data_IF_686606957575
#
_entry.id   IF_686606957575
#
_cell.length_a   1.000
_cell.length_b   1.000
_cell.length_c   1.000
_cell.angle_alpha   90.00
_cell.angle_beta   90.00
_cell.angle_gamma   90.00
#
_symmetry.space_group_name_H-M   'P 1'
#
loop_
_entity.id
_entity.type
_entity.pdbx_description
1 polymer ?
#
# COMPACT_ATOMS: atom_id res chain seq x y z
N UNK A 1 -40.34 27.08 7.22
CA UNK A 1 -39.96 26.61 5.96
C UNK A 1 -38.19 26.88 5.88
N UNK A 2 -38.09 25.54 5.94
CA UNK A 2 -36.63 25.32 5.26
C UNK A 2 -36.36 24.91 4.24
N UNK A 3 -35.65 26.01 4.02
CA UNK A 3 -34.79 25.75 2.21
C UNK A 3 -33.70 24.71 2.41
N UNK A 4 -33.65 23.72 1.30
CA UNK A 4 -33.06 22.84 1.19
C UNK A 4 -31.98 23.32 0.10
N UNK A 5 -30.78 24.00 0.46
CA UNK A 5 -29.33 23.95 -0.59
C UNK A 5 -29.43 22.90 -0.73
N UNK A 6 -29.05 23.21 -2.24
CA UNK A 6 -29.17 21.62 -3.06
C UNK A 6 -27.65 21.72 -3.01
N UNK A 7 -27.24 20.34 -2.43
CA UNK A 7 -26.17 19.09 -1.98
C UNK A 7 -24.57 19.69 -3.63
N UNK A 8 -25.16 20.32 -4.35
CA UNK A 8 -24.65 20.50 -5.79
C UNK A 8 -23.81 21.55 -5.90
N UNK A 9 -23.98 22.35 -5.21
CA UNK A 9 -22.93 23.78 -5.06
C UNK A 9 -21.63 23.19 -4.33
N UNK A 10 -21.46 22.17 -3.07
CA UNK A 10 -20.21 22.51 -2.58
C UNK A 10 -19.02 21.59 -3.46
N UNK A 11 -19.71 20.84 -4.64
CA UNK A 11 -18.43 20.12 -5.57
C UNK A 11 -17.66 20.87 -6.95
N UNK A 12 -18.13 22.43 -7.11
CA UNK A 12 -17.79 23.18 -8.28
C UNK A 12 -17.13 23.88 -7.41
N UNK A 13 -16.83 24.04 -5.99
CA UNK A 13 -15.56 24.92 -5.24
C UNK A 13 -14.01 24.47 -4.92
N UNK A 14 -13.96 23.31 -5.13
CA UNK A 14 -13.00 22.18 -4.94
C UNK A 14 -11.86 22.98 -6.11
N UNK A 15 -11.65 23.55 -7.49
CA UNK A 15 -10.91 23.55 -8.26
C UNK A 15 -10.32 25.11 -8.87
N UNK A 16 -10.81 26.15 -7.35
CA UNK A 16 -10.15 27.14 -7.41
C UNK A 16 -9.15 27.37 -6.61
N UNK A 17 -7.94 26.94 -6.25
CA UNK A 17 -6.83 27.38 -5.60
C UNK A 17 -6.57 28.56 -6.09
N UNK A 18 -6.40 29.51 -5.08
CA UNK A 18 -5.76 30.81 -5.53
C UNK A 18 -4.84 30.86 -5.96
N UNK A 19 -3.47 30.34 -7.41
CA UNK A 19 -2.13 30.69 -7.17
C UNK A 19 -2.43 31.35 -8.14
N UNK A 20 -1.74 32.69 -7.71
CA UNK A 20 -1.58 34.05 -8.94
C UNK A 20 -0.62 33.52 -9.61
N UNK A 21 -0.59 32.99 -10.96
CA UNK A 21 0.00 33.17 -12.05
C UNK A 21 1.51 33.57 -11.98
N UNK A 22 2.24 32.31 -12.99
CA UNK A 22 2.97 33.01 -14.24
C UNK A 22 3.56 31.88 -14.68
N UNK A 23 3.37 31.66 -16.08
CA UNK A 23 3.52 30.31 -17.21
C UNK A 23 2.06 29.94 -17.07
N UNK A 24 0.94 30.23 -18.01
CA UNK A 24 0.08 29.02 -18.67
C UNK A 24 1.02 27.98 -19.37
N UNK A 25 0.88 26.79 -18.63
CA UNK A 25 1.12 25.22 -19.33
C UNK A 25 -0.21 25.07 -19.62
N UNK A 26 -0.71 25.17 -20.60
CA UNK A 26 -1.67 24.26 -21.21
C UNK A 26 -1.68 23.21 -20.09
N UNK A 27 -2.63 22.71 -19.17
CA UNK A 27 -2.51 21.36 -18.62
C UNK A 27 -3.76 20.66 -19.69
N UNK A 28 -3.26 19.81 -20.66
CA UNK A 28 -3.62 19.21 -21.82
C UNK A 28 -4.20 18.06 -20.43
N UNK A 29 -5.58 18.26 -20.51
CA UNK A 29 -5.87 17.03 -19.24
C UNK A 29 -5.75 16.34 -20.83
N UNK A 30 -4.43 14.37 -20.14
CA UNK A 30 -4.05 13.24 -20.57
C UNK A 30 -6.05 12.82 -21.50
N UNK A 31 -5.54 12.08 -22.28
CA UNK A 31 -6.96 11.53 -22.85
C UNK A 31 -7.39 10.58 -22.00
N UNK A 32 -8.86 10.05 -21.48
CA UNK A 32 -8.91 9.40 -20.15
C UNK A 32 -8.02 7.57 -20.59
N UNK A 33 -7.45 7.46 -19.61
CA UNK A 33 -6.72 6.02 -19.95
C UNK A 33 -7.81 5.06 -20.25
N UNK A 34 -7.46 4.40 -21.52
CA UNK A 34 -8.15 3.48 -22.64
C UNK A 34 -8.03 1.79 -21.26
N UNK A 35 -9.49 1.85 -21.00
CA UNK A 35 -8.87 0.76 -19.83
C UNK A 35 -8.46 -0.61 -21.28
N UNK A 36 -7.30 -0.62 -20.85
CA UNK A 36 -6.40 -1.97 -21.51
C UNK A 36 -7.21 -3.31 -20.82
N UNK A 37 -7.88 -4.29 -21.70
CA UNK A 37 -8.31 -5.21 -20.96
C UNK A 37 -6.80 -6.01 -20.13
N UNK A 38 -7.24 -6.14 -18.89
CA UNK A 38 -6.67 -6.85 -18.28
C UNK A 38 -5.27 -7.86 -18.39
N UNK A 39 -4.30 -8.33 -18.88
CA UNK A 39 -3.37 -9.38 -19.54
C UNK A 39 -3.34 -10.49 -17.99
N UNK A 40 -3.16 -11.40 -18.14
CA UNK A 40 -2.23 -12.18 -17.11
C UNK A 40 -1.30 -11.98 -16.13
N UNK A 41 -0.83 -11.95 -15.11
CA UNK A 41 0.60 -11.43 -14.82
C UNK A 41 2.08 -11.70 -15.53
N UNK A 42 2.47 -10.82 -16.07
CA UNK A 42 3.31 -11.24 -16.94
C UNK A 42 4.59 -12.00 -16.50
N UNK A 43 4.73 -13.25 -17.09
CA UNK A 43 5.79 -14.25 -16.82
C UNK A 43 7.08 -13.45 -16.59
N UNK A 44 8.22 -13.36 -15.82
CA UNK A 44 9.28 -12.24 -15.55
C UNK A 44 10.00 -13.65 -15.71
N UNK A 45 11.20 -13.19 -16.68
CA UNK A 45 12.74 -14.28 -16.74
C UNK A 45 13.00 -14.14 -15.12
N UNK A 46 13.96 -15.75 -14.96
CA UNK A 46 14.39 -16.27 -13.48
C UNK A 46 16.25 -15.37 -13.55
N UNK A 47 15.87 -14.50 -14.65
CA UNK A 47 17.83 -14.29 -14.94
C UNK A 47 18.31 -13.11 -13.36
N UNK A 48 18.88 -13.89 -12.97
CA UNK A 48 19.62 -13.31 -11.76
C UNK A 48 20.05 -11.77 -11.59
N UNK A 49 20.79 -11.80 -13.73
CA UNK A 49 20.97 -10.62 -13.82
C UNK A 49 20.24 -9.24 -14.24
N UNK A 50 18.53 -9.42 -13.97
CA UNK A 50 17.86 -8.89 -13.56
C UNK A 50 17.01 -8.45 -12.40
N UNK A 51 16.33 -7.14 -12.23
CA UNK A 51 15.71 -6.79 -10.99
C UNK A 51 14.05 -6.70 -12.24
N UNK A 52 13.30 -7.63 -11.71
CA UNK A 52 12.01 -7.65 -12.15
C UNK A 52 10.76 -6.92 -11.31
N UNK A 53 9.98 -5.65 -11.89
CA UNK A 53 9.32 -5.04 -11.12
C UNK A 53 7.82 -5.13 -11.85
N UNK A 54 6.62 -5.28 -11.07
CA UNK A 54 5.41 -5.23 -11.69
C UNK A 54 4.45 -3.95 -10.80
N UNK A 55 3.98 -3.28 -11.35
CA UNK A 55 3.22 -1.93 -10.60
C UNK A 55 1.87 -2.88 -10.57
N UNK A 56 1.63 -2.84 -9.26
CA UNK A 56 0.12 -3.65 -9.12
C UNK A 56 -1.23 -2.52 -9.08
N UNK A 57 -1.01 -1.27 -9.18
CA UNK A 57 -1.66 -0.57 -8.92
C UNK A 57 -2.04 0.45 -7.61
N UNK A 58 -2.26 1.42 -7.49
CA UNK A 58 -2.04 2.47 -6.02
C UNK A 58 -1.02 1.82 -5.79
N UNK A 59 0.04 2.43 -5.89
CA UNK A 59 2.09 2.48 -5.22
C UNK A 59 2.04 1.01 -5.08
N UNK A 60 1.41 -0.02 -5.03
CA UNK A 60 2.04 -1.08 -4.94
C UNK A 60 2.70 -1.78 -5.71
N UNK A 61 3.74 -2.39 -5.33
CA UNK A 61 4.68 -3.25 -6.48
C UNK A 61 5.22 -4.79 -6.05
N UNK A 62 5.62 -5.33 -7.25
CA UNK A 62 6.10 -6.66 -7.01
C UNK A 62 7.25 -6.46 -7.53
N UNK A 63 8.31 -6.82 -6.60
CA UNK A 63 9.86 -6.73 -6.91
C UNK A 63 10.47 -8.08 -6.73
N UNK A 64 11.06 -9.06 -7.72
CA UNK A 64 11.77 -10.01 -8.17
C UNK A 64 13.40 -10.13 -8.12
N UNK A 65 14.06 -11.06 -7.76
CA UNK A 65 15.05 -11.05 -8.33
C UNK A 65 15.98 -12.79 -7.54
N UNK A 66 16.44 -13.25 -8.73
CA UNK A 66 17.47 -14.90 -8.76
C UNK A 66 16.28 -15.48 -7.36
N UNK A 67 15.03 -15.98 -7.28
CA UNK A 67 14.57 -16.47 -6.32
C UNK A 67 13.93 -15.82 -5.18
N UNK A 68 14.25 -14.32 -4.73
CA UNK A 68 13.50 -13.67 -3.82
C UNK A 68 12.72 -12.70 -4.23
N UNK A 69 11.89 -12.48 -3.80
CA UNK A 69 10.34 -11.60 -4.09
C UNK A 69 9.96 -10.67 -2.98
N UNK A 70 9.88 -9.85 -3.24
CA UNK A 70 8.50 -8.66 -1.95
C UNK A 70 7.57 -8.08 -2.74
N UNK A 71 6.55 -8.32 -1.88
CA UNK A 71 5.25 -7.26 -2.73
C UNK A 71 5.07 -5.75 -1.07
N UNK A 72 5.24 -4.82 -2.01
CA UNK A 72 4.60 -3.76 -0.81
C UNK A 72 3.62 -2.83 -1.63
N UNK A 73 3.18 -2.74 -0.60
CA UNK A 73 1.73 -2.21 -0.85
C UNK A 73 0.39 -2.90 -1.64
N UNK A 74 1.00 -4.65 -1.77
CA UNK A 74 -0.39 -5.00 -2.39
C UNK A 74 -1.46 -4.93 -2.13
N UNK A 75 -2.50 -3.64 -2.77
CA UNK A 75 -3.81 -3.22 -2.83
C UNK A 75 -4.10 -3.58 -4.40
N UNK A 76 -5.35 -4.07 -4.24
CA UNK A 76 -6.32 -4.73 -4.85
C UNK A 76 -7.79 -4.81 -5.46
N UNK A 77 -8.49 -4.81 -4.25
CA UNK A 77 -9.95 -4.52 -3.89
C UNK A 77 -10.41 -3.36 -4.37
N UNK A 78 -10.20 -1.75 -4.29
CA UNK A 78 -10.18 -0.74 -4.68
C UNK A 78 -12.19 -0.21 -4.46
N UNK A 79 -12.14 -0.03 -3.56
CA UNK A 79 -13.53 -0.14 -2.95
C UNK A 79 -13.61 1.15 -3.92
N UNK A 80 -14.82 1.14 -4.06
CA UNK A 80 -15.31 2.71 -4.62
C UNK A 80 -15.63 3.95 -4.04
N UNK A 81 -15.48 5.09 -4.02
CA UNK A 81 -15.42 6.60 -3.52
C UNK A 81 -16.78 6.44 -2.63
N UNK A 82 -18.26 6.03 -3.59
CA UNK A 82 -19.05 5.66 -2.32
C UNK A 82 -19.27 5.55 -1.26
N UNK A 83 -18.36 4.33 -1.17
CA UNK A 83 -18.62 3.44 0.36
C UNK A 83 -17.33 4.08 1.41
N UNK A 84 -16.36 4.98 0.83
CA UNK A 84 -15.98 5.86 1.46
C UNK A 84 -16.47 6.97 2.28
N UNK A 85 -17.29 7.70 1.48
CA UNK A 85 -18.22 8.55 1.83
C UNK A 85 -19.26 8.31 2.73
N UNK A 86 -19.89 7.00 2.54
CA UNK A 86 -21.22 6.75 3.35
C UNK A 86 -20.70 5.74 4.44
N UNK A 87 -18.86 5.76 4.54
CA UNK A 87 -18.59 5.18 6.13
C UNK A 87 -19.15 3.51 5.78
N UNK A 88 -19.29 2.80 4.59
CA UNK A 88 -19.50 1.26 4.88
C UNK A 88 -18.67 0.67 4.79
N UNK A 89 -18.92 -0.55 5.30
CA UNK A 89 -17.39 -1.48 5.16
C UNK A 89 -16.99 -1.87 4.27
N UNK A 90 -15.62 -1.70 4.08
CA UNK A 90 -14.87 -1.74 2.70
C UNK A 90 -14.69 -3.91 2.89
N UNK A 91 -15.15 -4.25 1.49
CA UNK A 91 -15.15 -5.47 1.20
C UNK A 91 -13.89 -6.00 0.24
N UNK A 92 -12.86 -6.86 1.32
CA UNK A 92 -12.05 -7.27 -0.24
C UNK A 92 -12.06 -8.37 -1.01
N UNK A 93 -11.65 -7.70 -2.79
CA UNK A 93 -12.33 -8.23 -3.41
C UNK A 93 -11.40 -10.06 -3.93
N UNK A 94 -11.61 -11.12 -3.06
CA UNK A 94 -10.71 -11.99 -2.96
C UNK A 94 -10.79 -12.39 -4.68
N UNK A 95 -11.84 -12.40 -5.27
CA UNK A 95 -12.25 -12.96 -6.90
C UNK A 95 -10.69 -11.81 -7.80
N UNK A 96 -10.36 -10.71 -7.07
CA UNK A 96 -9.62 -9.91 -8.12
C UNK A 96 -8.02 -10.44 -7.36
N UNK A 97 -7.76 -10.31 -6.31
CA UNK A 97 -6.87 -10.49 -5.55
C UNK A 97 -5.98 -11.88 -6.37
N UNK A 98 -7.17 -12.99 -6.19
CA UNK A 98 -6.72 -14.55 -7.25
C UNK A 98 -6.50 -14.44 -8.25
N UNK A 99 -6.61 -13.15 -8.70
CA UNK A 99 -6.76 -13.47 -10.55
C UNK A 99 -5.25 -12.43 -10.65
N UNK A 100 -5.18 -11.77 -9.59
CA UNK A 100 -3.95 -10.91 -10.25
C UNK A 100 -2.55 -10.60 -9.13
N UNK A 101 -2.89 -11.36 -7.55
CA UNK A 101 -1.98 -11.77 -7.29
C UNK A 101 -0.65 -12.39 -7.96
N UNK A 102 0.94 -11.84 -8.09
CA UNK A 102 1.91 -13.02 -8.41
C UNK A 102 2.09 -14.72 -7.90
N UNK A 103 2.78 -15.29 -8.66
CA UNK A 103 3.18 -16.52 -7.65
C UNK A 103 4.17 -15.61 -6.77
N UNK A 104 3.75 -16.91 -5.69
CA UNK A 104 4.31 -16.31 -4.38
C UNK A 104 5.17 -17.42 -3.55
N UNK A 105 5.58 -18.43 -4.65
CA UNK A 105 6.86 -19.27 -4.26
C UNK A 105 7.97 -18.71 -3.80
N UNK A 106 8.37 -17.78 -4.61
CA UNK A 106 9.66 -16.88 -3.80
C UNK A 106 9.52 -15.85 -2.85
N UNK A 107 8.21 -15.74 -2.37
CA UNK A 107 8.20 -14.84 -1.32
C UNK A 107 8.85 -14.32 -0.36
N UNK A 108 9.31 -13.39 -0.48
CA UNK A 108 10.24 -13.52 1.11
C UNK A 108 9.50 -12.32 2.43
N UNK A 109 8.83 -11.39 1.81
CA UNK A 109 8.09 -10.42 2.49
C UNK A 109 7.10 -9.40 2.52
N UNK A 110 6.20 -8.97 2.68
CA UNK A 110 4.84 -8.40 2.56
C UNK A 110 5.77 -6.67 3.38
N UNK A 111 5.65 -5.38 2.27
CA UNK A 111 5.81 -4.51 3.09
C UNK A 111 4.70 -3.51 3.01
N UNK A 112 4.36 -2.58 4.21
CA UNK A 112 3.47 -1.91 4.07
C UNK A 112 4.00 -0.39 4.34
N UNK A 113 3.60 0.70 3.58
CA UNK A 113 4.23 1.93 4.39
C UNK A 113 3.51 2.19 5.22
N UNK A 114 2.38 2.31 5.01
CA UNK A 114 1.42 2.73 6.25
C UNK A 114 -0.04 1.72 6.21
N UNK A 115 -0.86 2.39 7.20
CA UNK A 115 -1.51 1.56 7.24
C UNK A 115 -3.26 1.94 6.92
N UNK A 116 -2.92 3.07 5.73
CA UNK A 116 -4.48 3.16 5.14
C UNK A 116 -5.00 1.97 4.44
N UNK A 117 -6.46 1.88 4.41
CA UNK A 117 -7.15 0.65 3.61
C UNK A 117 -6.51 0.35 2.00
N UNK A 118 -6.04 1.09 1.69
CA UNK A 118 -5.55 1.60 -0.13
C UNK A 118 -4.16 0.91 0.46
N UNK A 119 -3.28 0.47 1.16
CA UNK A 119 -2.24 -0.10 1.36
C UNK A 119 -2.20 -1.52 2.14
N UNK A 120 -3.14 -1.57 3.42
CA UNK A 120 -3.66 -2.43 4.38
C UNK A 120 -4.66 -3.33 4.02
N UNK A 121 -5.78 -3.52 3.47
CA UNK A 121 -7.02 -3.75 3.80
C UNK A 121 -6.77 -5.00 3.01
N UNK A 122 -5.84 -5.28 1.90
CA UNK A 122 -6.16 -7.01 1.62
C UNK A 122 -5.04 -7.61 1.98
N UNK A 123 -4.16 -7.38 2.94
CA UNK A 123 -2.91 -7.55 3.45
C UNK A 123 -3.58 -8.94 4.06
N UNK A 124 -4.20 -9.01 5.25
CA UNK A 124 -5.37 -10.09 5.84
C UNK A 124 -5.45 -11.57 4.79
N UNK A 125 -6.13 -11.16 3.60
CA UNK A 125 -6.52 -12.06 3.18
C UNK A 125 -4.92 -12.06 1.88
N UNK A 126 -4.28 -11.97 1.64
CA UNK A 126 -2.88 -12.08 0.61
C UNK A 126 -2.18 -13.08 1.70
N UNK A 127 -2.02 -12.09 3.16
CA UNK A 127 -0.90 -13.38 3.99
C UNK A 127 -1.31 -14.40 4.85
N UNK A 128 -2.52 -14.94 4.42
CA UNK A 128 -3.58 -16.09 4.75
C UNK A 128 -3.28 -17.47 3.16
N UNK A 129 -2.58 -16.79 2.33
CA UNK A 129 -2.50 -17.50 1.23
C UNK A 129 -1.16 -17.70 0.72
N UNK A 130 0.13 -17.04 1.15
CA UNK A 130 1.41 -17.07 1.23
C UNK A 130 2.09 -17.83 2.50
N UNK A 131 3.33 -18.35 2.18
CA UNK A 131 3.65 -19.78 3.00
C UNK A 131 4.07 -18.65 4.47
N UNK A 132 3.40 -19.65 5.83
CA UNK A 132 3.46 -18.96 6.96
C UNK A 132 4.66 -18.64 7.51
N UNK A 133 5.89 -18.51 6.76
CA UNK A 133 7.15 -17.95 7.11
C UNK A 133 7.39 -16.69 6.49
N UNK A 134 6.44 -16.03 5.50
CA UNK A 134 6.22 -14.86 5.08
C UNK A 134 5.88 -13.95 5.93
N UNK A 135 6.34 -12.69 6.57
CA UNK A 135 6.45 -11.89 7.29
C UNK A 135 5.72 -10.09 6.33
N UNK A 136 5.31 -9.70 7.23
CA UNK A 136 4.11 -8.34 7.05
C UNK A 136 4.89 -7.17 7.80
N UNK A 137 5.88 -6.45 7.24
CA UNK A 137 6.75 -5.55 7.67
C UNK A 137 5.84 -4.08 7.52
N UNK A 138 5.85 -3.26 8.90
CA UNK A 138 5.46 -1.61 8.72
C UNK A 138 4.96 -1.27 10.34
N UNK A 139 4.67 -0.60 10.24
CA UNK A 139 4.06 0.26 11.29
C UNK A 139 3.26 -0.56 12.42
N UNK A 140 3.42 0.12 13.82
CA UNK A 140 3.07 -0.48 14.99
C UNK A 140 1.94 -0.05 14.91
N UNK A 141 0.75 0.35 14.30
CA UNK A 141 -0.08 1.08 13.60
C UNK A 141 -0.64 -0.27 12.98
N UNK A 142 -0.30 -0.69 11.80
CA UNK A 142 -0.41 -1.88 11.30
C UNK A 142 -0.52 -3.12 11.77
N UNK A 143 0.42 -3.37 12.74
CA UNK A 143 0.79 -4.78 13.42
C UNK A 143 -0.66 -4.64 14.19
N UNK A 144 -0.52 -3.60 15.06
CA UNK A 144 -1.91 -3.67 16.00
C UNK A 144 -3.21 -3.46 15.30
N UNK A 145 -3.40 -2.92 14.07
CA UNK A 145 -4.63 -2.89 13.17
C UNK A 145 -4.67 -4.52 12.62
N UNK A 146 -3.94 -5.39 12.28
CA UNK A 146 -4.10 -6.68 12.04
C UNK A 146 -3.34 -7.60 12.99
N UNK A 147 -3.75 -7.70 13.96
CA UNK A 147 -3.39 -9.22 14.74
C UNK A 147 -4.83 -9.84 15.42
N UNK A 148 -5.91 -9.21 15.21
CA UNK A 148 -7.07 -10.52 15.19
C UNK A 148 -7.02 -10.95 14.04
N UNK A 149 -6.29 -10.44 13.12
CA UNK A 149 -6.09 -11.77 11.56
C UNK A 149 -4.97 -12.01 10.97
N UNK A 150 -3.89 -11.62 11.81
CA UNK A 150 -3.16 -12.42 11.37
C UNK A 150 -2.34 -12.38 12.51
N UNK A 151 -1.17 -14.17 12.60
CA UNK A 151 -0.40 -14.56 13.59
C UNK A 151 0.43 -13.59 13.77
N UNK A 152 0.65 -13.13 15.22
CA UNK A 152 1.57 -12.28 15.73
C UNK A 152 2.88 -12.56 15.71
N UNK A 153 3.65 -13.65 15.40
CA UNK A 153 5.08 -13.80 15.06
C UNK A 153 5.25 -13.47 13.02
N UNK A 154 3.82 -12.88 12.68
CA UNK A 154 4.31 -12.82 10.92
C UNK A 154 4.36 -11.24 11.01
N UNK A 155 3.96 -10.55 11.93
CA UNK A 155 3.35 -9.03 12.20
C UNK A 155 4.91 -8.13 12.53
N UNK A 156 5.76 -7.52 12.12
CA UNK A 156 7.03 -6.75 12.40
C UNK A 156 6.48 -5.41 12.34
N UNK A 157 6.69 -5.04 13.39
CA UNK A 157 6.67 -3.43 13.89
C UNK A 157 8.07 -2.78 13.73
N UNK A 158 7.93 -1.82 12.75
CA UNK A 158 9.98 -0.98 12.14
C UNK A 158 9.58 0.27 13.01
N UNK A 159 8.94 0.91 13.92
CA UNK A 159 9.04 2.10 14.57
C UNK A 159 10.52 2.11 15.53
N UNK A 160 11.26 2.91 15.20
CA UNK A 160 12.50 3.04 15.61
C UNK A 160 13.56 2.09 14.80
N UNK A 161 13.37 1.48 14.28
CA UNK A 161 14.09 1.37 13.24
C UNK A 161 14.39 1.67 12.20
N UNK A 162 14.10 3.16 11.66
CA UNK A 162 14.62 4.02 10.80
C UNK A 162 15.83 4.29 10.69
N UNK A 163 16.24 4.51 8.92
CA UNK A 163 17.86 4.61 8.52
C UNK A 163 18.95 3.54 9.26
N UNK A 164 18.06 2.17 9.94
CA UNK A 164 18.97 0.79 9.79
C UNK A 164 18.48 -0.33 9.25
N UNK A 165 19.47 -0.93 8.78
CA UNK A 165 19.46 -2.25 7.65
C UNK A 165 18.46 -3.60 8.55
N UNK A 166 17.61 -4.02 8.53
CA UNK A 166 16.46 -5.01 8.65
C UNK A 166 16.76 -6.43 8.11
N UNK A 167 17.40 -7.04 8.16
CA UNK A 167 17.59 -8.49 7.50
C UNK A 167 16.12 -8.95 7.40
N UNK A 168 16.30 -9.85 5.79
CA UNK A 168 14.87 -10.25 6.22
C UNK A 168 15.94 -11.72 5.57
N UNK A 169 16.34 -11.94 5.30
CA UNK A 169 16.82 -13.63 5.06
C UNK A 169 18.53 -13.01 4.59
N UNK A 170 19.28 -13.94 4.37
CA UNK A 170 20.74 -13.92 3.83
C UNK A 170 20.85 -13.18 2.09
N UNK A 171 19.63 -13.17 1.48
CA UNK A 171 19.64 -12.15 0.23
C UNK A 171 18.71 -10.94 -0.08
N UNK A 172 18.54 -10.80 1.18
CA UNK A 172 17.65 -9.48 1.30
C UNK A 172 17.05 -8.91 2.68
N UNK A 173 17.13 -7.52 2.41
CA UNK A 173 17.25 -6.57 3.52
C UNK A 173 16.48 -5.51 3.43
N UNK A 174 15.84 -4.97 3.75
CA UNK A 174 15.24 -3.74 4.18
C UNK A 174 15.71 -2.28 4.66
N UNK A 175 15.45 -1.37 4.86
CA UNK A 175 15.95 -0.06 5.50
C UNK A 175 14.05 1.03 5.39
N UNK A 176 13.91 0.75 6.70
CA UNK A 176 12.73 1.73 6.69
C UNK A 176 13.15 2.59 6.62
N UNK A 177 12.49 4.01 6.03
CA UNK A 177 12.75 5.77 6.47
C UNK A 177 11.80 6.16 6.81
N UNK A 178 11.85 7.62 7.68
CA UNK A 178 10.32 8.17 8.03
C UNK A 178 10.28 8.54 6.47
N UNK A 179 8.64 8.93 6.67
CA UNK A 179 8.63 9.66 4.86
C UNK A 179 7.02 10.29 5.46
N UNK A 180 6.22 11.37 4.77
CA UNK A 180 5.25 11.62 5.33
C UNK A 180 4.20 11.42 4.09
N UNK A 181 3.26 11.80 4.00
CA UNK A 181 2.19 11.39 3.70
C UNK A 181 1.15 12.57 2.61
N UNK A 182 1.10 12.40 1.58
CA UNK A 182 0.63 13.19 0.56
C UNK A 182 -0.73 14.05 1.31
N UNK A 183 -1.05 14.89 1.37
CA UNK A 183 -2.33 15.15 1.43
C UNK A 183 -3.23 15.05 0.41
N UNK A 184 -4.47 14.24 1.41
CA UNK A 184 -5.84 14.12 0.54
C UNK A 184 -6.88 15.06 0.07
N UNK A 185 -7.34 16.37 0.84
CA UNK A 185 -8.34 16.95 0.54
C UNK A 185 -7.77 18.65 1.60
N UNK A 186 -7.49 19.56 0.68
CA UNK A 186 -7.33 20.62 1.20
C UNK A 186 -5.76 21.07 2.25
N UNK A 187 -4.84 20.36 1.53
CA UNK A 187 -3.66 19.99 2.75
C UNK A 187 -3.89 19.40 3.57
N UNK A 188 -4.68 18.27 3.98
CA UNK A 188 -4.96 17.74 5.18
C UNK A 188 -4.79 15.96 5.15
N UNK A 189 -4.34 14.84 5.62
CA UNK A 189 -4.31 13.38 5.67
C UNK A 189 -5.56 13.38 6.80
N UNK A 190 -6.33 12.61 6.36
CA UNK A 190 -7.81 12.13 7.07
C UNK A 190 -7.33 10.71 7.87
N UNK A 191 -7.64 10.20 8.61
CA UNK A 191 -7.22 8.96 9.32
C UNK A 191 -6.11 8.94 9.46
N UNK A 192 -5.23 9.93 10.05
CA UNK A 192 -3.30 10.02 10.56
C UNK A 192 -3.43 9.66 12.14
N UNK A 193 -4.23 8.90 12.82
CA UNK A 193 -3.84 8.38 14.37
C UNK A 193 -2.92 7.40 13.72
N UNK A 194 -2.32 7.06 15.92
CA UNK A 194 -1.57 6.03 15.82
C UNK A 194 -2.82 5.22 16.54
N UNK A 195 -2.53 3.40 16.15
CA UNK A 195 -3.44 2.76 17.05
C UNK A 195 -1.94 2.19 17.69
N UNK A 196 -2.05 2.16 19.08
CA UNK A 196 -0.85 1.88 19.97
C UNK A 196 -1.11 0.42 21.05
N UNK A 197 -2.31 0.14 20.63
CA UNK A 197 -2.96 -0.97 21.09
C UNK A 197 -3.49 -2.26 20.40
N UNK A 198 -3.45 -3.11 20.08
CA UNK A 198 -3.92 -4.04 19.60
C UNK A 198 -5.62 -4.27 19.25
N UNK A 199 -6.36 -4.12 18.07
CA UNK A 199 -7.51 -4.05 17.95
C UNK A 199 -8.17 -5.62 18.25
N UNK A 200 -9.54 -5.24 19.00
CA UNK A 200 -9.94 -6.44 18.68
C UNK A 200 -10.40 -7.13 17.72
N UNK A 201 -11.00 -6.30 16.41
CA UNK A 201 -11.18 -6.80 15.38
C UNK A 201 -10.15 -6.08 14.26
N UNK A 202 -10.38 -6.93 12.80
CA UNK A 202 -9.95 -5.53 11.85
C UNK A 202 -10.52 -4.68 11.81
N UNK A 203 -9.93 -3.73 11.05
CA UNK A 203 -10.60 -2.21 10.40
C UNK A 203 -11.65 -2.54 9.71
N UNK A 204 -13.15 -1.81 9.89
CA UNK A 204 -13.82 -2.18 8.74
C UNK A 204 -14.53 -0.60 7.80
N UNK A 205 -14.20 0.17 8.13
CA UNK A 205 -14.44 1.45 7.36
C UNK A 205 -13.23 2.40 6.80
N UNK A 206 -13.26 3.11 6.13
CA UNK A 206 -12.06 3.73 5.88
C UNK A 206 -11.17 4.95 7.16
N UNK A 207 -12.41 4.86 7.63
CA UNK A 207 -12.36 5.42 9.24
C UNK A 207 -11.36 5.16 9.96
N UNK A 208 -11.65 3.53 9.84
CA UNK A 208 -11.12 2.74 11.13
C UNK A 208 -9.69 2.56 10.86
N UNK A 209 -9.17 2.96 9.48
CA UNK A 209 -7.65 2.23 8.92
C UNK A 209 -6.89 4.16 9.15
N UNK A 210 -5.97 4.13 10.09
CA UNK A 210 -5.75 4.69 10.32
C UNK A 210 -3.83 4.34 9.87
N UNK A 211 -3.43 5.40 9.43
CA UNK A 211 -2.18 5.65 8.57
C UNK A 211 -0.93 5.11 9.37
N UNK A 212 -0.95 5.54 11.12
CA UNK A 212 0.12 5.75 11.92
C UNK A 212 1.39 6.37 11.27
N UNK A 213 2.71 5.95 11.51
CA UNK A 213 3.93 6.03 11.12
C UNK A 213 3.75 5.79 10.07
N UNK A 214 3.87 6.69 8.44
CA UNK A 214 4.46 6.38 7.54
C UNK A 214 5.85 6.38 7.55
N UNK A 215 6.21 5.26 6.12
CA UNK A 215 7.48 4.79 6.08
C UNK A 215 7.61 4.52 4.53
N UNK A 216 9.06 4.77 4.36
CA UNK A 216 9.37 4.22 2.69
C UNK A 216 10.46 3.22 2.93
N UNK A 217 11.02 2.39 2.20
CA UNK A 217 11.62 1.58 1.95
C UNK A 217 12.63 1.37 0.96
N UNK A 218 13.99 1.46 1.46
CA UNK A 218 15.07 1.07 1.09
C UNK A 218 15.58 -0.48 0.74
N UNK A 219 15.35 -0.86 -0.31
CA UNK A 219 15.39 -2.78 -0.18
C UNK A 219 16.78 -2.75 -1.25
N UNK A 220 17.62 -4.01 -0.62
CA UNK A 220 18.94 -4.52 -1.63
C UNK A 220 18.39 -5.96 -1.51
N UNK A 221 18.50 -6.31 -2.63
CA UNK A 221 18.96 -8.00 -3.12
C UNK A 221 19.82 -8.09 -3.15
N UNK A 222 20.78 -9.20 -2.54
CA UNK A 222 22.37 -9.47 -2.47
C UNK A 222 22.67 -11.10 -2.57
N UNK A 223 23.91 -10.80 -2.98
CA UNK A 223 24.46 -12.01 -3.45
C UNK A 223 26.29 -12.15 -2.84
N UNK A 224 25.81 -13.29 -2.27
CA UNK A 224 27.23 -13.28 -1.12
C UNK A 224 27.72 -12.36 -0.25
N UNK A 225 26.21 -11.62 0.24
CA UNK A 225 26.53 -10.79 1.25
C UNK A 225 26.83 -9.33 0.73
N UNK A 226 27.08 -9.03 -0.85
CA UNK A 226 26.89 -8.10 -1.67
C UNK A 226 25.50 -7.42 -1.93
N UNK A 227 25.46 -5.89 -2.22
CA UNK A 227 23.84 -5.54 -2.74
C UNK A 227 24.47 -5.59 -4.62
N UNK A 228 23.74 -6.57 -4.93
CA UNK A 228 23.16 -6.69 -6.79
C UNK A 228 22.57 -5.44 -6.96
N UNK A 229 21.69 -5.14 -6.49
CA UNK A 229 19.84 -4.08 -6.71
C UNK A 229 19.69 -3.53 -5.33
N UNK A 230 19.89 -2.19 -5.24
CA UNK A 230 18.74 -1.20 -4.68
C UNK A 230 18.10 -0.51 -4.70
#
# INVERSE_FOLDING_TARGET
MPLLLPLGLLVVLCLWGCEKQSDTVSLTVPPPIIPIAAGPYPEQPADPAWLNMVFLGAGGVHLQNAGQSVLADPFFSNPPIKDWILLRDLVVREDVIDRYLPATNDLDAILVAHAHHDHAMDVPYIAAQVDSTVKVYGSETLRNSLLSVIDPGRLVALNGQAGHWVAINDSLRIMPLLSGHAPHLLGRVFSSDRITQPLAQSPRTVMDWQSGQTLSFVLDFLASGQTRFR
#
